data_IF_497105656484
#
_entry.id   IF_497105656484
#
_cell.length_a   1.000
_cell.length_b   1.000
_cell.length_c   1.000
_cell.angle_alpha   90.00
_cell.angle_beta   90.00
_cell.angle_gamma   90.00
#
_symmetry.space_group_name_H-M   'P 1'
#
loop_
_entity.id
_entity.type
_entity.pdbx_description
1 polymer ?
#
# COMPACT_ATOMS: atom_id res chain seq x y z
N UNK A 1 -29.72 -13.34 -10.06
CA UNK A 1 -30.80 -12.61 -10.03
C UNK A 1 -30.39 -11.54 -9.76
N UNK A 2 -31.70 -10.50 -10.34
CA UNK A 2 -31.45 -8.93 -10.68
C UNK A 2 -31.49 -8.81 -9.01
N UNK A 3 -30.73 -7.69 -8.56
CA UNK A 3 -30.80 -6.68 -7.01
C UNK A 3 -32.08 -6.08 -6.49
N UNK A 4 -33.16 -6.03 -7.69
CA UNK A 4 -34.73 -5.59 -7.37
C UNK A 4 -35.61 -6.84 -6.60
N UNK A 5 -35.37 -7.81 -7.42
CA UNK A 5 -35.94 -9.33 -6.53
C UNK A 5 -35.33 -9.61 -5.02
N UNK A 6 -34.22 -9.15 -5.08
CA UNK A 6 -33.16 -9.74 -3.76
C UNK A 6 -34.49 -8.21 -2.63
N UNK A 7 -34.23 -7.23 -3.06
CA UNK A 7 -35.22 -6.29 -2.35
C UNK A 7 -36.54 -6.77 -2.03
N UNK A 8 -36.79 -7.46 -2.48
CA UNK A 8 -38.35 -7.75 -2.28
C UNK A 8 -38.27 -9.02 -1.78
N UNK A 9 -37.58 -10.20 -1.50
CA UNK A 9 -37.98 -10.98 -1.36
C UNK A 9 -37.61 -11.03 0.24
N UNK A 10 -36.48 -9.80 1.06
CA UNK A 10 -36.17 -9.56 2.17
C UNK A 10 -37.14 -8.49 2.62
N UNK A 11 -37.63 -7.76 2.08
CA UNK A 11 -39.00 -7.47 2.46
C UNK A 11 -40.06 -8.17 3.03
N UNK A 12 -40.39 -9.25 2.15
CA UNK A 12 -41.37 -10.27 1.92
C UNK A 12 -41.15 -11.30 3.21
N UNK A 13 -39.90 -11.38 3.62
CA UNK A 13 -39.19 -12.62 4.77
C UNK A 13 -39.29 -11.59 6.34
N UNK A 14 -38.91 -9.96 6.19
CA UNK A 14 -38.95 -8.96 7.63
C UNK A 14 -40.78 -9.20 7.84
N UNK A 15 -41.65 -9.40 6.47
CA UNK A 15 -43.21 -9.26 6.56
C UNK A 15 -43.95 -10.23 7.36
N UNK A 16 -43.25 -11.08 6.97
CA UNK A 16 -43.76 -12.83 7.37
C UNK A 16 -43.33 -12.57 9.09
N UNK A 17 -41.76 -12.45 9.54
CA UNK A 17 -41.29 -13.07 10.46
C UNK A 17 -42.08 -11.81 11.77
N UNK A 18 -42.58 -10.24 10.97
CA UNK A 18 -43.49 -9.38 12.09
C UNK A 18 -44.49 -9.74 12.21
N UNK A 19 -45.25 -10.69 11.12
CA UNK A 19 -46.60 -10.96 11.54
C UNK A 19 -46.48 -12.31 12.28
N UNK A 20 -45.50 -13.43 12.59
CA UNK A 20 -45.76 -14.47 13.39
C UNK A 20 -45.18 -13.80 14.55
N UNK A 21 -44.26 -12.87 15.09
CA UNK A 21 -44.29 -12.20 16.10
C UNK A 21 -45.05 -11.40 16.59
N UNK A 22 -46.51 -11.05 15.92
CA UNK A 22 -47.24 -10.90 16.21
C UNK A 22 -48.44 -11.42 17.43
N UNK A 23 -48.42 -12.60 16.42
CA UNK A 23 -49.20 -13.59 17.09
C UNK A 23 -49.22 -14.27 18.34
N UNK A 24 -49.90 -14.39 18.70
CA UNK A 24 -50.54 -14.95 20.59
C UNK A 24 -49.79 -16.39 20.52
N UNK A 25 -49.76 -17.10 19.44
CA UNK A 25 -49.21 -18.88 19.45
C UNK A 25 -47.73 -18.64 19.82
N UNK A 26 -47.33 -19.82 20.20
CA UNK A 26 -46.24 -20.26 20.73
C UNK A 26 -45.51 -20.68 19.12
N UNK A 27 -46.04 -21.93 18.47
CA UNK A 27 -45.36 -22.15 17.59
C UNK A 27 -45.12 -20.57 15.96
N UNK A 28 -46.00 -19.55 16.46
CA UNK A 28 -45.62 -18.90 15.50
C UNK A 28 -44.27 -18.47 15.43
N UNK A 29 -44.43 -17.40 17.05
CA UNK A 29 -42.83 -17.25 17.78
C UNK A 29 -41.62 -18.13 17.34
N UNK A 30 -42.00 -19.23 17.88
CA UNK A 30 -41.16 -20.27 17.46
C UNK A 30 -40.79 -20.65 16.06
N UNK A 31 -42.00 -20.50 14.89
CA UNK A 31 -41.15 -20.04 13.53
C UNK A 31 -40.49 -18.85 13.29
N UNK A 32 -41.51 -17.84 13.90
CA UNK A 32 -40.36 -16.85 13.71
C UNK A 32 -38.65 -16.59 13.88
N UNK A 33 -38.75 -17.22 15.26
CA UNK A 33 -36.91 -17.29 15.73
C UNK A 33 -36.02 -18.40 14.79
N UNK A 34 -36.56 -19.19 14.20
CA UNK A 34 -36.31 -20.47 13.11
C UNK A 34 -36.08 -19.34 12.49
N UNK A 35 -36.94 -18.32 11.29
CA UNK A 35 -36.57 -18.15 9.74
C UNK A 35 -35.79 -16.56 9.95
N UNK A 36 -35.78 -16.12 11.51
CA UNK A 36 -34.48 -15.30 12.10
C UNK A 36 -33.58 -15.61 11.76
N UNK A 37 -33.16 -17.14 12.84
CA UNK A 37 -31.82 -17.68 12.45
C UNK A 37 -31.28 -17.68 11.15
N UNK A 38 -32.06 -18.44 9.75
CA UNK A 38 -31.98 -19.08 8.41
C UNK A 38 -31.58 -17.64 7.75
N UNK A 39 -32.16 -16.35 8.00
CA UNK A 39 -32.38 -15.60 7.31
C UNK A 39 -31.36 -14.20 8.38
N UNK A 40 -30.76 -14.33 8.72
CA UNK A 40 -29.87 -13.61 9.56
C UNK A 40 -28.87 -12.70 8.99
N UNK A 41 -27.46 -13.59 8.06
CA UNK A 41 -27.01 -13.02 6.75
C UNK A 41 -27.96 -11.87 6.33
N UNK A 42 -28.73 -12.25 5.93
CA UNK A 42 -29.72 -11.21 4.59
C UNK A 42 -30.56 -10.36 5.15
N UNK A 43 -30.90 -10.17 6.27
CA UNK A 43 -31.44 -9.38 7.08
C UNK A 43 -30.82 -7.89 7.67
N UNK A 44 -31.72 -7.03 7.68
CA UNK A 44 -30.92 -5.88 8.43
C UNK A 44 -30.54 -6.06 9.86
N UNK A 45 -29.31 -5.36 10.49
CA UNK A 45 -28.98 -5.72 11.84
C UNK A 45 -30.17 -4.98 12.65
N UNK A 46 -30.88 -3.89 12.74
CA UNK A 46 -31.50 -2.97 13.46
C UNK A 46 -33.15 -4.18 13.40
N UNK A 47 -33.35 -4.41 12.34
CA UNK A 47 -34.43 -5.34 12.25
C UNK A 47 -34.25 -6.76 13.46
N UNK A 48 -33.29 -7.39 12.73
CA UNK A 48 -33.03 -8.93 13.92
C UNK A 48 -32.70 -8.41 15.12
N UNK A 49 -32.13 -7.28 15.54
CA UNK A 49 -32.05 -6.78 17.17
C UNK A 49 -33.46 -6.51 18.08
N UNK A 50 -34.35 -5.63 16.97
CA UNK A 50 -35.48 -5.75 17.03
C UNK A 50 -36.68 -6.76 17.65
N UNK A 51 -36.40 -7.61 16.87
CA UNK A 51 -36.59 -9.12 16.62
C UNK A 51 -36.62 -9.64 17.92
N UNK A 52 -35.14 -10.19 18.42
CA UNK A 52 -34.45 -10.13 19.34
C UNK A 52 -35.05 -10.25 20.60
N UNK A 53 -34.94 -8.78 20.93
CA UNK A 53 -35.51 -8.40 21.85
C UNK A 53 -37.24 -8.22 22.11
N UNK A 54 -37.84 -8.34 20.98
CA UNK A 54 -39.24 -9.04 21.42
C UNK A 54 -39.49 -10.33 21.61
N UNK A 55 -38.58 -11.11 21.08
CA UNK A 55 -38.66 -12.48 21.91
C UNK A 55 -38.40 -12.80 23.01
N UNK A 56 -37.00 -12.23 23.19
CA UNK A 56 -36.59 -12.06 24.95
C UNK A 56 -37.71 -12.08 26.25
N UNK A 57 -38.18 -11.30 25.74
CA UNK A 57 -39.36 -10.92 26.10
C UNK A 57 -40.50 -12.15 27.13
N UNK A 58 -40.18 -13.43 26.20
CA UNK A 58 -41.44 -14.42 26.12
C UNK A 58 -41.01 -14.82 27.29
N UNK A 59 -41.72 -15.84 28.01
CA UNK A 59 -41.35 -16.90 29.40
C UNK A 59 -42.01 -18.26 28.70
N UNK A 60 -41.71 -18.07 27.71
CA UNK A 60 -41.92 -19.90 27.07
C UNK A 60 -40.16 -20.32 26.94
N UNK A 61 -40.14 -21.31 27.75
CA UNK A 61 -38.13 -21.96 27.73
C UNK A 61 -38.28 -22.50 26.44
N UNK A 62 -38.91 -22.98 25.42
CA UNK A 62 -38.92 -22.87 23.93
C UNK A 62 -38.65 -22.05 22.77
N UNK A 63 -39.13 -21.17 23.60
CA UNK A 63 -38.60 -19.53 22.57
C UNK A 63 -37.39 -19.20 23.56
N UNK A 64 -36.91 -19.29 24.57
CA UNK A 64 -35.77 -18.90 25.05
C UNK A 64 -34.57 -19.85 24.14
N UNK A 65 -34.69 -21.39 24.04
CA UNK A 65 -33.49 -22.34 23.59
C UNK A 65 -33.58 -22.04 22.19
N UNK A 66 -34.58 -21.25 21.66
CA UNK A 66 -34.63 -21.47 19.70
C UNK A 66 -33.80 -19.85 19.68
N UNK A 67 -33.52 -19.22 20.61
CA UNK A 67 -32.74 -18.12 20.82
C UNK A 67 -31.26 -18.48 21.35
N UNK A 68 -30.73 -19.36 22.04
CA UNK A 68 -29.84 -19.78 22.27
C UNK A 68 -28.94 -19.91 20.86
N UNK A 69 -29.39 -20.49 19.81
CA UNK A 69 -28.13 -20.43 18.76
C UNK A 69 -27.84 -19.13 18.19
N UNK A 70 -28.90 -18.17 18.03
CA UNK A 70 -28.78 -16.69 17.96
C UNK A 70 -27.62 -15.36 18.94
N UNK A 71 -28.38 -15.99 19.99
CA UNK A 71 -27.13 -15.03 21.46
C UNK A 71 -26.03 -15.69 20.99
N UNK A 72 -25.62 -17.03 20.96
CA UNK A 72 -24.25 -17.79 21.09
C UNK A 72 -23.70 -16.91 19.23
N UNK A 73 -24.04 -16.34 18.35
CA UNK A 73 -23.86 -16.10 17.28
C UNK A 73 -23.29 -14.46 17.74
N UNK A 74 -23.99 -13.90 18.39
CA UNK A 74 -23.62 -12.52 18.74
C UNK A 74 -22.55 -12.49 20.00
N UNK A 75 -22.50 -13.58 20.40
CA UNK A 75 -21.03 -13.95 21.22
C UNK A 75 -19.96 -14.71 21.36
N UNK A 76 -20.22 -15.55 20.08
CA UNK A 76 -19.19 -15.59 19.03
C UNK A 76 -18.62 -15.27 17.94
N UNK A 77 -19.24 -13.72 17.33
CA UNK A 77 -18.64 -13.26 16.78
C UNK A 77 -17.58 -12.45 17.82
N UNK A 78 -16.08 -12.76 18.30
CA UNK A 78 -15.05 -11.89 18.81
C UNK A 78 -15.99 -10.85 19.06
N UNK A 79 -16.18 -10.25 20.22
CA UNK A 79 -15.91 -8.46 20.41
C UNK A 79 -14.40 -8.01 19.56
N UNK A 80 -15.03 -7.56 18.68
CA UNK A 80 -14.26 -7.24 17.65
C UNK A 80 -13.79 -6.15 18.53
N UNK A 81 -12.94 -6.33 19.12
CA UNK A 81 -12.13 -5.29 19.53
C UNK A 81 -11.99 -3.77 18.78
N UNK A 82 -12.67 -2.96 18.70
CA UNK A 82 -12.74 -1.82 17.89
C UNK A 82 -11.25 -1.54 17.30
N UNK A 83 -10.51 -1.87 16.53
CA UNK A 83 -8.81 -1.75 16.51
C UNK A 83 -8.71 -0.66 16.42
N UNK A 84 -8.16 0.19 17.11
CA UNK A 84 -8.20 1.66 16.98
C UNK A 84 -7.25 1.99 15.96
N UNK A 85 -7.18 3.49 15.25
CA UNK A 85 -6.58 3.66 13.90
C UNK A 85 -4.97 3.69 14.46
N UNK A 86 -4.19 3.53 16.31
CA UNK A 86 -3.35 3.74 17.02
C UNK A 86 -2.40 2.29 16.39
N UNK A 87 -3.40 1.07 16.52
CA UNK A 87 -3.29 -0.40 16.70
C UNK A 87 -2.95 -0.74 15.35
N UNK A 88 -3.60 0.02 14.09
CA UNK A 88 -4.00 -0.33 12.88
C UNK A 88 -2.37 0.03 12.26
N UNK A 89 -1.81 1.55 13.06
CA UNK A 89 -0.80 2.11 12.11
C UNK A 89 0.40 1.50 12.78
N UNK A 90 0.12 1.03 14.26
CA UNK A 90 1.56 0.63 15.02
C UNK A 90 1.74 -0.88 14.13
N UNK A 91 1.18 -1.64 13.61
CA UNK A 91 0.94 -2.49 12.65
C UNK A 91 1.67 -3.38 11.60
N UNK A 92 1.78 -1.53 11.08
CA UNK A 92 2.57 -0.79 10.00
C UNK A 92 4.03 0.18 9.94
N UNK A 93 3.87 0.71 11.13
CA UNK A 93 5.40 1.64 11.01
C UNK A 93 6.66 0.84 11.01
N UNK A 94 6.80 -0.50 12.02
CA UNK A 94 8.07 -1.05 11.66
C UNK A 94 8.12 -1.74 10.21
N UNK A 95 7.44 -1.76 9.22
CA UNK A 95 7.74 -1.98 8.13
C UNK A 95 7.79 -0.48 7.42
N UNK A 96 6.96 0.63 7.31
CA UNK A 96 7.40 1.60 6.53
C UNK A 96 9.02 2.14 7.52
N UNK A 97 9.10 2.35 8.06
CA UNK A 97 10.37 2.33 8.86
C UNK A 97 11.64 1.62 8.31
N UNK A 98 11.12 0.28 7.96
CA UNK A 98 12.36 -0.24 7.32
C UNK A 98 12.65 -0.12 5.78
N UNK A 99 11.22 0.10 5.21
CA UNK A 99 11.08 0.58 3.87
C UNK A 99 11.89 1.79 3.84
N UNK A 100 11.91 3.23 4.62
CA UNK A 100 11.94 4.83 4.21
C UNK A 100 14.00 4.09 5.29
N UNK A 101 14.58 3.35 5.69
CA UNK A 101 15.85 3.05 5.73
C UNK A 101 16.56 2.76 4.62
N UNK A 102 15.99 1.32 3.69
CA UNK A 102 16.05 1.06 2.51
C UNK A 102 16.14 2.28 1.68
N UNK A 103 14.93 3.12 1.33
CA UNK A 103 15.30 4.23 0.78
C UNK A 103 16.61 5.34 0.67
N UNK A 104 16.64 5.41 1.87
CA UNK A 104 18.00 6.15 2.42
C UNK A 104 19.25 5.67 2.09
N UNK A 105 19.53 4.21 2.45
CA UNK A 105 20.66 4.12 2.18
C UNK A 105 20.60 3.99 0.84
N UNK A 106 20.01 3.63 -0.09
CA UNK A 106 19.96 3.42 -1.55
C UNK A 106 20.14 5.10 -2.10
N UNK A 107 19.43 6.07 -1.66
CA UNK A 107 19.81 7.11 -2.04
C UNK A 107 21.06 7.83 -2.03
N UNK A 108 22.22 7.25 -0.87
CA UNK A 108 22.82 7.77 -0.51
C UNK A 108 24.10 6.89 -1.51
N UNK A 109 23.70 5.78 -1.39
CA UNK A 109 24.42 5.13 -2.50
C UNK A 109 24.53 5.94 -4.01
N UNK A 110 23.37 6.37 -4.44
CA UNK A 110 23.43 7.00 -5.84
C UNK A 110 24.43 8.43 -5.44
N UNK A 111 24.14 8.89 -4.33
CA UNK A 111 24.70 10.31 -4.43
C UNK A 111 26.52 9.63 -3.94
N UNK A 112 26.65 9.07 -3.28
CA UNK A 112 28.35 8.45 -3.63
C UNK A 112 28.78 7.74 -4.74
N UNK A 113 28.05 7.16 -5.41
CA UNK A 113 28.55 6.69 -7.06
C UNK A 113 28.33 7.82 -8.07
N UNK A 114 27.45 9.13 -7.61
CA UNK A 114 27.82 10.52 -8.45
C UNK A 114 29.04 10.79 -8.30
N UNK A 115 29.55 10.76 -6.20
CA UNK A 115 30.49 11.54 -6.06
C UNK A 115 32.27 10.90 -6.79
N UNK A 116 32.22 9.42 -6.48
CA UNK A 116 33.13 8.84 -6.70
C UNK A 116 33.52 8.97 -8.48
N UNK A 117 32.46 9.03 -8.78
CA UNK A 117 32.59 8.93 -10.59
C UNK A 117 33.32 10.46 -10.90
N UNK A 118 32.71 11.71 -10.21
CA UNK A 118 33.47 12.90 -10.43
C UNK A 118 35.09 12.98 -9.77
N UNK A 119 35.28 12.38 -8.99
CA UNK A 119 36.75 12.16 -8.52
C UNK A 119 37.30 11.41 -9.59
N UNK A 120 36.88 10.58 -9.73
CA UNK A 120 37.42 9.49 -10.93
C UNK A 120 38.20 9.98 -12.14
N UNK A 121 36.80 10.80 -12.42
CA UNK A 121 36.96 11.63 -13.78
C UNK A 121 38.05 12.82 -13.69
N UNK A 122 38.21 13.46 -12.69
CA UNK A 122 38.84 14.28 -12.40
C UNK A 122 40.73 14.00 -12.43
N UNK A 123 40.69 12.22 -11.73
CA UNK A 123 42.08 11.78 -11.66
C UNK A 123 42.16 11.79 -13.01
N UNK A 124 41.33 10.86 -13.94
CA UNK A 124 41.68 10.26 -15.46
C UNK A 124 42.31 11.76 -15.82
N UNK A 125 41.59 13.30 -15.87
CA UNK A 125 41.93 14.47 -16.31
C UNK A 125 43.22 14.68 -15.95
N UNK A 126 44.03 14.45 -14.65
CA UNK A 126 44.94 15.44 -14.11
C UNK A 126 46.45 14.21 -14.55
N UNK A 127 46.34 13.15 -14.61
CA UNK A 127 47.07 12.42 -14.54
C UNK A 127 47.91 11.97 -13.97
N UNK A 128 46.98 11.76 -12.61
CA UNK A 128 47.72 11.06 -11.44
C UNK A 128 47.22 9.61 -11.49
N UNK A 129 48.26 8.78 -11.70
CA UNK A 129 48.20 7.21 -11.25
C UNK A 129 48.17 7.31 -9.02
N UNK A 130 47.16 7.63 -8.61
CA UNK A 130 47.23 7.86 -7.41
C UNK A 130 46.18 7.50 -6.56
N UNK A 131 45.47 6.85 -5.81
CA UNK A 131 44.46 6.06 -5.01
C UNK A 131 44.33 7.37 -4.29
N UNK A 132 43.16 7.66 -4.08
CA UNK A 132 42.28 8.21 -2.94
C UNK A 132 41.46 7.19 -2.62
N UNK A 133 41.98 6.23 -1.90
CA UNK A 133 41.98 5.27 -1.43
C UNK A 133 40.67 4.71 -0.68
N UNK A 134 40.54 6.06 -0.08
CA UNK A 134 39.13 6.45 0.75
C UNK A 134 37.48 6.22 -0.02
N UNK A 135 37.74 6.82 -1.08
CA UNK A 135 36.15 7.42 -1.36
C UNK A 135 35.63 5.89 -2.09
N UNK A 136 36.74 4.93 -3.23
CA UNK A 136 36.68 3.88 -3.68
C UNK A 136 36.43 2.94 -3.08
N UNK A 137 37.15 2.74 -1.79
CA UNK A 137 36.66 1.71 0.17
C UNK A 137 35.34 2.15 0.01
N UNK A 138 34.96 3.02 0.25
CA UNK A 138 33.87 3.85 1.16
C UNK A 138 32.37 3.18 0.53
N UNK A 139 33.11 3.58 -1.16
CA UNK A 139 31.83 3.03 -2.05
C UNK A 139 31.18 1.50 -2.04
N UNK A 140 32.47 0.64 -2.46
CA UNK A 140 32.46 -0.70 -2.49
C UNK A 140 31.78 -1.03 -1.07
N UNK A 141 32.00 -0.78 0.19
CA UNK A 141 31.79 -1.19 1.42
C UNK A 141 30.41 -0.88 1.99
N UNK A 142 29.43 0.43 1.42
CA UNK A 142 28.44 0.92 1.06
C UNK A 142 27.64 -0.13 0.20
N UNK A 143 28.22 -0.53 -1.23
CA UNK A 143 27.48 -1.51 -2.10
C UNK A 143 27.39 -2.65 -1.11
N UNK A 144 27.43 -3.30 -0.43
CA UNK A 144 28.01 -4.53 0.14
C UNK A 144 26.85 -4.48 0.97
N UNK A 145 26.19 -3.30 1.43
CA UNK A 145 25.10 -3.33 2.57
C UNK A 145 23.86 -3.42 1.89
N UNK A 146 23.89 -3.09 0.44
CA UNK A 146 22.89 -2.82 -0.31
C UNK A 146 22.42 -3.72 -1.52
N UNK A 147 23.73 -4.72 -1.54
CA UNK A 147 23.53 -5.56 -2.93
C UNK A 147 22.51 -6.20 -3.12
N UNK A 148 21.96 -6.85 -1.76
CA UNK A 148 20.60 -7.73 -1.94
C UNK A 148 19.17 -6.64 -3.04
N UNK A 149 19.41 -5.42 -2.61
CA UNK A 149 18.17 -4.56 -2.89
C UNK A 149 18.35 -4.46 -4.55
N UNK A 150 19.60 -4.30 -5.27
CA UNK A 150 19.94 -3.98 -6.22
C UNK A 150 20.18 -5.35 -7.46
N UNK A 151 19.55 -6.71 -6.48
CA UNK A 151 20.19 -7.91 -7.62
C UNK A 151 18.86 -8.33 -7.58
N UNK A 152 17.63 -8.15 -7.70
CA UNK A 152 16.49 -8.16 -8.34
C UNK A 152 15.99 -7.69 -9.24
N UNK A 153 16.68 -6.89 -10.01
CA UNK A 153 16.00 -6.79 -10.85
C UNK A 153 17.18 -7.14 -12.73
N UNK A 154 16.79 -7.86 -13.23
CA UNK A 154 17.75 -8.29 -14.42
C UNK A 154 17.50 -7.01 -15.23
N UNK A 155 19.16 -6.92 -15.54
CA UNK A 155 19.03 -5.33 -16.65
C UNK A 155 18.73 -5.50 -18.17
N UNK A 156 17.06 -5.65 -17.93
CA UNK A 156 16.63 -4.90 -18.78
C UNK A 156 16.56 -3.65 -19.46
N UNK A 157 17.61 -3.17 -20.06
CA UNK A 157 17.57 -2.65 -21.70
C UNK A 157 16.59 -1.30 -21.17
N UNK A 158 17.53 -0.27 -20.64
CA UNK A 158 17.65 1.09 -21.49
C UNK A 158 17.66 1.91 -20.68
N UNK A 159 18.90 2.28 -19.63
CA UNK A 159 20.19 2.94 -19.15
C UNK A 159 20.48 2.67 -18.48
N UNK A 160 22.09 3.19 -18.29
CA UNK A 160 22.99 2.31 -17.27
C UNK A 160 22.73 2.60 -15.82
N UNK A 161 22.53 1.79 -14.58
CA UNK A 161 22.48 1.77 -13.15
C UNK A 161 23.76 2.24 -12.85
N UNK A 162 23.66 4.04 -12.35
CA UNK A 162 24.96 4.39 -12.15
C UNK A 162 25.82 3.78 -10.82
N UNK A 163 25.02 3.42 -9.91
CA UNK A 163 25.85 2.42 -9.17
C UNK A 163 26.35 1.12 -9.53
N UNK A 164 25.59 0.46 -10.47
CA UNK A 164 26.05 -1.18 -10.81
C UNK A 164 27.50 -0.83 -12.28
N UNK A 165 27.29 0.64 -12.77
CA UNK A 165 27.88 0.61 -13.44
C UNK A 165 29.62 1.57 -13.06
N UNK A 166 29.41 2.29 -12.10
CA UNK A 166 30.50 2.49 -11.74
C UNK A 166 31.34 1.30 -10.96
N UNK A 167 30.68 0.05 -10.18
CA UNK A 167 31.53 -0.71 -9.85
C UNK A 167 31.95 -1.64 -10.64
N UNK A 168 31.58 -1.89 -12.21
CA UNK A 168 32.35 -1.94 -13.53
C UNK A 168 33.54 -1.61 -13.65
N UNK A 169 33.29 0.23 -13.39
CA UNK A 169 33.95 0.90 -13.77
C UNK A 169 35.49 0.74 -12.91
N UNK A 170 35.20 0.37 -11.65
CA UNK A 170 35.97 0.26 -10.40
C UNK A 170 36.61 -0.87 -10.57
N UNK A 171 36.15 -1.89 -11.03
CA UNK A 171 36.68 -3.28 -11.03
C UNK A 171 37.74 -3.75 -11.95
N UNK A 172 37.57 -2.90 -13.19
CA UNK A 172 38.54 -2.74 -14.55
C UNK A 172 39.84 -1.68 -14.30
N UNK A 173 40.14 -0.26 -13.64
CA UNK A 173 41.05 0.28 -13.11
C UNK A 173 42.50 -0.40 -12.58
N UNK A 174 41.90 -1.02 -11.94
CA UNK A 174 43.62 -2.04 -11.61
C UNK A 174 44.09 -3.06 -12.65
N UNK A 175 43.33 -3.42 -13.82
CA UNK A 175 43.72 -3.95 -15.12
C UNK A 175 44.58 -3.29 -16.20
N UNK A 176 43.73 -2.11 -16.16
CA UNK A 176 44.21 -0.89 -17.16
C UNK A 176 46.43 -0.86 -16.40
N UNK A 177 45.61 -0.82 -15.09
CA UNK A 177 47.53 -0.14 -14.50
C UNK A 177 48.30 -1.32 -14.91
N UNK A 178 48.12 -2.54 -15.13
CA UNK A 178 49.11 -4.04 -14.71
C UNK A 178 49.32 -4.04 -16.60
N UNK A 179 48.51 -3.05 -17.85
CA UNK A 179 48.67 -3.42 -19.09
C UNK A 179 49.91 -2.29 -19.57
N UNK A 180 49.84 -1.20 -18.60
CA UNK A 180 50.67 -0.32 -18.82
C UNK A 180 52.15 -0.61 -19.72
N UNK A 181 52.81 -1.79 -19.43
CA UNK A 181 54.14 -2.39 -20.27
C UNK A 181 53.92 -2.97 -21.26
N UNK A 182 53.12 -3.36 -22.32
CA UNK A 182 52.59 -4.11 -23.37
C UNK A 182 52.25 -3.72 -24.83
N UNK A 183 50.99 -2.49 -24.28
CA UNK A 183 50.13 -2.33 -25.67
C UNK A 183 49.49 -0.58 -25.30
N UNK A 184 50.61 0.61 -25.49
CA UNK A 184 49.91 1.39 -24.96
C UNK A 184 48.82 2.31 -26.17
N UNK A 185 48.45 1.36 -27.18
CA UNK A 185 47.42 1.93 -28.00
C UNK A 185 45.75 1.23 -27.31
N UNK A 186 46.10 0.48 -27.07
CA UNK A 186 44.50 -0.20 -26.42
C UNK A 186 44.16 0.65 -24.95
N UNK A 187 45.25 0.90 -24.08
CA UNK A 187 45.21 1.44 -22.82
C UNK A 187 44.69 2.69 -23.07
N UNK A 188 45.09 3.32 -24.13
CA UNK A 188 44.43 4.72 -24.70
C UNK A 188 42.91 4.84 -24.84
N UNK A 189 42.87 3.57 -25.73
CA UNK A 189 41.41 3.28 -25.76
C UNK A 189 40.36 3.02 -25.12
N UNK A 190 40.96 1.91 -24.52
CA UNK A 190 39.87 1.27 -22.69
C UNK A 190 39.90 3.13 -21.55
N UNK A 191 40.95 3.82 -21.58
CA UNK A 191 41.11 5.03 -20.94
C UNK A 191 39.60 5.98 -21.18
N UNK A 192 39.69 6.01 -22.73
CA UNK A 192 38.49 6.95 -23.53
C UNK A 192 37.31 6.56 -22.89
N UNK A 193 37.47 4.88 -22.71
CA UNK A 193 35.90 3.89 -22.87
C UNK A 193 35.26 4.74 -21.41
N UNK A 194 35.85 4.39 -20.32
CA UNK A 194 36.15 4.65 -18.83
C UNK A 194 35.25 5.83 -18.43
N UNK A 195 36.52 6.97 -19.19
CA UNK A 195 35.85 8.31 -19.50
C UNK A 195 34.62 8.72 -19.96
N UNK A 196 34.18 8.11 -20.82
CA UNK A 196 32.45 8.48 -21.43
C UNK A 196 32.18 7.60 -20.28
N UNK A 197 31.90 6.38 -19.77
CA UNK A 197 31.25 5.40 -19.10
C UNK A 197 31.18 6.84 -17.47
N UNK A 198 31.93 7.61 -17.06
CA UNK A 198 32.20 8.19 -15.96
C UNK A 198 31.20 9.68 -16.24
N UNK A 199 31.24 9.88 -17.92
CA UNK A 199 30.34 11.21 -17.91
C UNK A 199 28.73 10.86 -17.80
N UNK A 200 28.71 9.61 -18.49
CA UNK A 200 27.55 9.18 -18.56
C UNK A 200 26.51 9.17 -16.79
N UNK A 201 28.00 8.29 -16.64
CA UNK A 201 27.16 8.13 -15.15
C UNK A 201 26.90 9.36 -13.67
N UNK A 202 27.98 10.26 -14.52
CA UNK A 202 27.79 11.92 -13.81
C UNK A 202 26.23 12.50 -14.38
N UNK A 203 25.44 12.44 -15.55
CA UNK A 203 24.64 12.89 -16.36
C UNK A 203 23.24 11.95 -16.13
N UNK A 204 22.95 10.80 -15.35
CA UNK A 204 22.48 10.03 -15.02
C UNK A 204 21.33 10.59 -13.95
N UNK A 205 20.29 11.52 -13.69
CA UNK A 205 19.43 11.39 -12.68
C UNK A 205 18.65 10.23 -12.13
N UNK A 206 18.19 9.00 -12.93
CA UNK A 206 17.56 8.16 -12.84
C UNK A 206 18.38 6.87 -12.22
N UNK A 207 18.01 6.09 -11.64
CA UNK A 207 18.06 4.96 -11.08
C UNK A 207 16.83 3.46 -11.68
N UNK A 208 17.16 2.77 -12.01
CA UNK A 208 16.53 1.55 -12.37
C UNK A 208 16.37 0.20 -11.72
N UNK A 209 17.53 0.33 -10.57
CA UNK A 209 17.24 -0.85 -9.75
C UNK A 209 15.97 -0.38 -8.39
N UNK A 210 15.66 0.90 -8.27
CA UNK A 210 15.46 1.53 -7.09
C UNK A 210 14.17 1.21 -6.98
N UNK A 211 13.17 0.93 -8.01
CA UNK A 211 11.68 0.67 -7.99
C UNK A 211 11.07 -0.31 -7.35
N UNK A 212 12.22 -1.32 -6.75
CA UNK A 212 11.41 -2.47 -5.77
C UNK A 212 11.42 -1.71 -4.34
N UNK A 213 12.56 -0.96 -3.66
CA UNK A 213 12.41 -0.21 -2.83
C UNK A 213 11.55 0.91 -2.28
N UNK A 214 11.22 1.54 -3.44
CA UNK A 214 10.36 2.80 -3.84
C UNK A 214 8.71 2.15 -3.31
N UNK A 215 8.56 0.26 -4.23
CA UNK A 215 7.47 0.01 -4.40
C UNK A 215 7.30 -0.17 -2.71
N UNK A 216 8.20 -1.12 -1.94
CA UNK A 216 7.72 -1.18 -0.84
C UNK A 216 7.23 -0.37 0.30
N UNK A 217 7.68 0.89 -0.37
CA UNK A 217 7.39 1.71 0.58
C UNK A 217 6.09 2.18 0.12
N UNK A 218 5.73 2.75 -1.18
CA UNK A 218 4.52 2.44 -1.33
C UNK A 218 3.76 1.75 -1.09
N UNK A 219 3.56 0.57 -1.40
CA UNK A 219 2.79 -0.22 -1.47
C UNK A 219 2.50 -0.59 0.42
N UNK A 220 3.37 -0.60 1.17
CA UNK A 220 3.28 -0.40 2.51
C UNK A 220 2.46 0.66 2.82
N UNK A 221 2.35 2.17 2.52
CA UNK A 221 1.99 2.82 2.60
C UNK A 221 0.52 3.03 1.98
N UNK A 222 0.16 2.77 0.86
CA UNK A 222 -0.98 2.52 0.19
C UNK A 222 -1.86 1.55 0.96
N UNK A 223 -1.54 -0.12 1.78
CA UNK A 223 -2.31 -0.74 2.48
C UNK A 223 -2.52 0.26 3.92
N UNK A 224 -1.72 0.64 4.65
CA UNK A 224 -1.80 1.34 5.51
C UNK A 224 -3.25 1.72 5.76
N UNK A 225 -2.85 2.98 4.61
CA UNK A 225 -3.98 3.62 4.43
C UNK A 225 -5.57 3.35 3.98
N UNK A 226 -5.86 2.10 3.01
CA UNK A 226 -6.76 1.18 2.90
C UNK A 226 -7.47 0.59 3.99
N UNK A 227 -6.38 -0.12 4.98
CA UNK A 227 -6.91 -0.58 6.13
C UNK A 227 -7.56 0.27 7.05
N UNK A 228 -7.35 1.90 6.97
CA UNK A 228 -7.36 2.92 7.78
C UNK A 228 -8.72 3.34 7.66
N UNK A 229 -9.18 3.61 6.08
CA UNK A 229 -10.06 3.73 5.29
C UNK A 229 -11.23 2.61 5.95
N UNK A 230 -11.14 1.19 5.62
CA UNK A 230 -11.76 0.22 5.79
C UNK A 230 -12.44 -0.02 6.98
N UNK A 231 -11.39 0.29 8.47
CA UNK A 231 -12.09 -0.22 9.63
C UNK A 231 -12.95 0.89 9.83
N UNK A 232 -12.08 2.48 9.57
CA UNK A 232 -13.11 3.33 10.03
C UNK A 232 -14.36 4.04 9.39
N UNK A 233 -14.09 3.68 7.49
CA UNK A 233 -15.39 4.39 6.51
C UNK A 233 -16.27 3.31 6.03
N UNK A 234 -15.26 2.04 5.66
CA UNK A 234 -16.25 0.96 5.19
C UNK A 234 -16.90 0.28 5.85
N UNK A 235 -16.88 -0.61 6.97
CA UNK A 235 -16.86 -1.39 7.93
C UNK A 235 -17.67 -1.05 8.75
N UNK A 236 -18.28 0.39 9.15
CA UNK A 236 -19.10 0.83 9.54
C UNK A 236 -20.48 1.19 9.17
N UNK A 237 -20.23 1.41 7.85
CA UNK A 237 -20.82 1.86 6.62
C UNK A 237 -21.22 1.36 5.50
N UNK A 238 -21.23 -0.31 5.62
CA UNK A 238 -21.32 -1.00 4.77
C UNK A 238 -22.56 -0.70 4.11
N UNK A 239 -23.72 -0.90 4.44
CA UNK A 239 -25.28 -0.50 4.21
C UNK A 239 -25.49 1.04 3.93
N UNK A 240 -24.61 1.99 3.90
CA UNK A 240 -24.95 3.18 3.24
C UNK A 240 -23.56 3.72 3.03
N UNK A 241 -22.65 3.19 2.26
CA UNK A 241 -21.73 3.22 1.95
C UNK A 241 -21.80 5.07 0.53
N UNK A 242 -22.23 5.07 0.06
CA UNK A 242 -23.11 6.19 -0.83
C UNK A 242 -22.57 7.85 -0.15
N UNK A 243 -22.97 7.53 1.05
CA UNK A 243 -22.91 8.97 2.26
C UNK A 243 -21.63 8.67 2.46
N UNK A 244 -20.74 7.73 2.32
CA UNK A 244 -19.15 8.06 2.84
C UNK A 244 -18.05 7.98 1.90
N UNK A 245 -18.57 7.41 0.58
CA UNK A 245 -17.69 7.64 -0.47
C UNK A 245 -18.03 8.67 -1.66
N UNK A 246 -17.25 9.24 -2.27
CA UNK A 246 -17.64 10.02 -3.25
C UNK A 246 -18.31 9.01 -4.06
N UNK A 247 -19.39 9.24 -5.13
CA UNK A 247 -20.05 8.24 -6.48
C UNK A 247 -19.08 7.70 -7.63
N UNK A 248 -18.63 8.67 -7.68
CA UNK A 248 -17.19 8.24 -8.93
C UNK A 248 -16.13 7.33 -8.56
N UNK A 249 -15.32 7.52 -7.32
CA UNK A 249 -14.94 6.70 -6.44
C UNK A 249 -15.33 5.70 -6.06
N UNK A 250 -16.75 5.02 -6.03
CA UNK A 250 -17.68 4.11 -5.83
C UNK A 250 -17.59 3.50 -6.81
N UNK A 251 -18.19 3.61 -7.92
CA UNK A 251 -18.26 3.04 -9.22
C UNK A 251 -17.27 3.14 -9.79
N UNK A 252 -16.16 3.83 -9.77
CA UNK A 252 -15.15 3.24 -10.25
C UNK A 252 -14.15 2.00 -9.73
N UNK A 253 -14.43 1.74 -8.04
CA UNK A 253 -13.94 0.34 -7.28
C UNK A 253 -14.94 -0.57 -7.56
N UNK A 254 -16.18 -0.44 -7.87
CA UNK A 254 -16.93 -1.71 -8.06
C UNK A 254 -16.79 -2.28 -10.09
N UNK A 255 -16.07 -1.10 -10.59
CA UNK A 255 -15.78 -1.24 -11.88
C UNK A 255 -14.75 -2.40 -12.11
N UNK A 256 -13.74 -1.90 -11.28
CA UNK A 256 -12.39 -2.31 -11.37
C UNK A 256 -12.55 -4.37 -10.17
N UNK A 257 -13.66 -4.07 -9.38
CA UNK A 257 -13.70 -5.79 -8.80
C UNK A 257 -14.92 -6.25 -9.94
N UNK A 258 -15.19 -5.99 -10.75
CA UNK A 258 -16.00 -6.66 -11.53
C UNK A 258 -15.43 -7.29 -12.86
N UNK A 259 -14.52 -6.36 -13.33
CA UNK A 259 -13.13 -7.00 -14.13
C UNK A 259 -12.44 -7.49 -13.78
N UNK A 260 -12.02 -7.56 -12.52
CA UNK A 260 -11.56 -8.80 -12.32
C UNK A 260 -11.93 -10.15 -12.05
N UNK A 261 -13.28 -9.94 -11.36
CA UNK A 261 -14.44 -11.02 -11.20
C UNK A 261 -15.06 -11.87 -12.24
N UNK A 262 -14.79 -11.23 -13.24
CA UNK A 262 -15.32 -11.47 -14.67
C UNK A 262 -13.93 -12.39 -15.20
N UNK A 263 -12.83 -11.94 -14.92
CA UNK A 263 -11.50 -12.33 -15.43
C UNK A 263 -10.96 -14.14 -15.40
N UNK A 264 -11.27 -15.14 -16.55
CA UNK A 264 -11.03 -16.32 -16.52
C UNK A 264 -9.88 -16.64 -15.59
N UNK A 265 -8.79 -15.64 -15.75
CA UNK A 265 -7.50 -15.84 -14.85
C UNK A 265 -6.96 -15.74 -13.55
N UNK A 266 -7.61 -14.49 -13.06
CA UNK A 266 -7.92 -13.93 -11.72
C UNK A 266 -9.06 -14.62 -10.94
N UNK A 267 -8.79 -14.67 -9.43
CA UNK A 267 -9.40 -14.77 -8.47
C UNK A 267 -9.73 -13.30 -7.74
N UNK A 268 -11.00 -12.77 -8.32
CA UNK A 268 -11.49 -11.45 -8.00
C UNK A 268 -12.04 -11.58 -6.18
N UNK A 269 -11.45 -11.68 -4.92
CA UNK A 269 -11.55 -12.17 -3.74
C UNK A 269 -11.28 -11.11 -2.92
N UNK A 270 -11.06 -10.16 -3.74
CA UNK A 270 -10.27 -8.52 -2.59
C UNK A 270 -11.87 -7.85 -2.31
N UNK A 271 -11.14 -7.13 -0.96
CA UNK A 271 -12.06 -6.09 -0.70
C UNK A 271 -12.79 -4.61 -1.52
N UNK A 272 -13.36 -4.28 -1.29
CA UNK A 272 -14.09 -3.28 -2.32
C UNK A 272 -12.51 -2.11 -2.23
N UNK A 273 -12.41 -1.53 -1.28
CA UNK A 273 -11.04 -0.73 -1.00
C UNK A 273 -9.77 -1.16 -1.04
N UNK A 274 -9.90 -2.49 -1.68
CA UNK A 274 -8.20 -2.76 -2.75
C UNK A 274 -7.96 -2.55 -4.13
N UNK A 275 -9.06 -1.74 -4.44
CA UNK A 275 -9.22 -1.75 -5.80
C UNK A 275 -9.11 0.25 -5.92
N UNK A 276 -8.64 0.63 -4.84
CA UNK A 276 -8.22 2.12 -4.48
C UNK A 276 -7.02 2.22 -5.06
N UNK A 277 -6.72 3.35 -5.51
CA UNK A 277 -5.30 4.05 -5.44
C UNK A 277 -5.65 5.31 -4.85
N UNK A 278 -4.58 6.18 -4.73
CA UNK A 278 -4.19 7.22 -3.84
C UNK A 278 -5.28 8.49 -4.37
N UNK A 279 -5.55 8.20 -5.73
CA UNK A 279 -6.22 9.78 -6.06
C UNK A 279 -8.12 9.46 -5.29
N UNK A 280 -8.37 7.66 -5.42
CA UNK A 280 -9.31 7.74 -4.56
C UNK A 280 -9.33 7.21 -3.07
N UNK A 281 -8.66 7.55 -2.32
CA UNK A 281 -8.15 7.31 -1.21
C UNK A 281 -7.92 9.12 -0.92
N UNK A 282 -7.62 9.84 -1.48
CA UNK A 282 -7.62 10.84 -0.64
C UNK A 282 -9.42 12.02 -1.03
N UNK A 283 -9.73 11.63 -2.58
CA UNK A 283 -11.29 11.65 -2.61
C UNK A 283 -12.08 10.94 -1.26
N UNK A 284 -11.61 10.05 -1.02
CA UNK A 284 -12.51 9.61 0.03
C UNK A 284 -12.36 10.38 1.63
N UNK A 285 -11.00 10.65 2.19
CA UNK A 285 -10.83 11.58 3.08
C UNK A 285 -11.17 13.17 3.39
N UNK A 286 -11.31 13.51 1.73
CA UNK A 286 -11.91 14.75 1.99
C UNK A 286 -13.61 14.59 1.99
N UNK A 287 -13.99 13.55 1.53
CA UNK A 287 -15.53 13.92 1.96
C UNK A 287 -16.18 14.21 3.08
N UNK A 288 -16.30 15.47 3.17
CA UNK A 288 -17.62 15.85 4.25
C UNK A 288 -16.94 15.69 5.82
N UNK A 289 -17.54 15.13 6.27
CA UNK A 289 -17.29 14.59 7.76
C UNK A 289 -16.18 13.61 8.15
N UNK A 290 -15.57 12.73 6.90
CA UNK A 290 -14.79 11.33 7.43
C UNK A 290 -13.30 11.53 7.94
N UNK A 291 -13.09 12.90 7.74
CA UNK A 291 -11.65 13.73 8.67
C UNK A 291 -11.80 13.20 10.59
N UNK A 292 -13.23 13.36 10.72
CA UNK A 292 -13.38 13.55 12.09
C UNK A 292 -13.07 11.88 12.57
N UNK A 293 -13.70 10.67 11.64
CA UNK A 293 -12.90 9.27 12.45
C UNK A 293 -11.60 8.60 12.20
N UNK A 294 -10.31 9.99 12.17
CA UNK A 294 -9.21 10.02 12.49
C UNK A 294 -8.49 10.80 13.58
N UNK A 295 -9.54 11.33 13.99
CA UNK A 295 -9.15 12.54 15.27
C UNK A 295 -8.11 12.19 16.44
N UNK A 296 -8.70 10.84 16.58
CA UNK A 296 -7.39 9.94 17.51
C UNK A 296 -6.02 9.88 16.80
N UNK A 297 -5.50 10.09 15.47
CA UNK A 297 -4.65 10.09 15.32
C UNK A 297 -4.06 11.50 14.34
N UNK A 298 -4.82 11.98 13.58
CA UNK A 298 -4.87 13.07 12.75
C UNK A 298 -5.56 14.32 13.56
N UNK A 299 -5.03 16.02 14.05
CA UNK A 299 -5.85 16.87 14.10
C UNK A 299 -6.10 17.24 12.63
N UNK A 300 -7.01 18.19 12.18
CA UNK A 300 -7.89 18.60 10.91
C UNK A 300 -6.79 18.90 10.17
N UNK A 301 -5.71 19.67 10.62
CA UNK A 301 -4.46 19.93 9.46
C UNK A 301 -3.54 19.30 9.27
N UNK A 302 -3.43 18.51 10.34
CA UNK A 302 -2.53 16.99 9.89
C UNK A 302 -3.30 16.33 8.50
N UNK A 303 -4.74 16.13 8.92
CA UNK A 303 -5.54 15.19 8.12
C UNK A 303 -4.97 16.00 6.64
N UNK A 304 -5.24 17.37 6.28
CA UNK A 304 -5.02 18.00 5.17
C UNK A 304 -3.92 17.86 4.78
N UNK A 305 -2.26 17.52 5.23
CA UNK A 305 -1.55 17.55 4.48
C UNK A 305 -1.64 16.15 4.31
N UNK A 306 -1.91 15.29 5.01
CA UNK A 306 -1.59 13.52 4.33
C UNK A 306 -2.68 13.84 3.39
N UNK A 307 -3.50 14.17 2.83
CA UNK A 307 -4.53 13.61 1.48
C UNK A 307 -3.91 14.74 0.50
N UNK A 308 -2.94 15.73 0.87
CA UNK A 308 -2.79 16.70 -0.56
C UNK A 308 -1.05 15.43 -0.73
N UNK A 309 -0.44 14.83 -0.08
CA UNK A 309 0.50 14.15 -0.03
C UNK A 309 0.09 13.14 -0.55
N UNK A 310 -0.83 12.57 -0.30
CA UNK A 310 -0.97 10.85 -1.39
C UNK A 310 -1.56 11.42 -2.73
N UNK A 311 -2.24 12.60 -3.22
CA UNK A 311 -2.71 13.12 -4.40
C UNK A 311 -1.42 13.19 -4.98
N UNK A 312 -0.17 13.79 -4.49
CA UNK A 312 1.43 14.07 -5.18
C UNK A 312 1.71 12.87 -5.33
N UNK A 313 1.35 12.08 -4.62
CA UNK A 313 2.09 10.31 -4.72
C UNK A 313 2.00 9.31 -6.27
N UNK A 314 0.47 9.99 -6.27
CA UNK A 314 -0.13 9.68 -7.25
C UNK A 314 0.83 8.93 -8.41
N UNK A 315 1.26 10.19 -9.17
CA UNK A 315 2.07 10.10 -10.39
C UNK A 315 3.24 9.43 -10.31
N UNK A 316 3.85 9.27 -8.94
CA UNK A 316 4.67 8.53 -8.45
C UNK A 316 4.45 7.03 -8.41
N UNK A 317 3.73 6.87 -8.03
CA UNK A 317 2.90 5.35 -7.78
C UNK A 317 2.74 4.98 -9.40
N UNK A 318 2.28 5.04 -10.32
CA UNK A 318 1.64 5.25 -11.51
C UNK A 318 2.92 4.69 -12.24
N UNK A 319 4.07 5.66 -11.84
CA UNK A 319 5.12 5.40 -12.72
C UNK A 319 5.88 4.07 -12.08
N UNK A 320 6.21 3.56 -10.91
CA UNK A 320 6.15 2.42 -10.00
C UNK A 320 5.51 1.21 -10.73
N UNK A 321 4.23 1.55 -10.66
CA UNK A 321 3.17 0.64 -11.41
C UNK A 321 3.24 -0.02 -12.80
N UNK A 322 4.42 1.33 -13.88
CA UNK A 322 4.44 0.90 -15.07
C UNK A 322 6.25 0.05 -15.30
N UNK A 323 6.39 -0.15 -14.25
CA UNK A 323 7.83 -0.42 -13.86
C UNK A 323 8.86 0.26 -14.49
N UNK A 324 8.64 1.81 -14.33
CA UNK A 324 9.49 3.00 -14.88
C UNK A 324 10.49 3.55 -14.08
N UNK A 325 11.62 3.21 -13.94
CA UNK A 325 12.74 4.39 -12.91
C UNK A 325 12.54 5.49 -12.45
N UNK A 326 12.11 5.59 -11.04
CA UNK A 326 12.04 6.98 -10.62
C UNK A 326 13.44 8.00 -10.91
N UNK A 327 13.68 9.20 -10.59
CA UNK A 327 14.11 10.20 -10.57
C UNK A 327 14.92 10.23 -9.19
N UNK A 328 16.25 10.59 -9.14
CA UNK A 328 16.30 11.46 -7.57
C UNK A 328 15.30 12.15 -7.02
N UNK A 329 14.72 13.11 -7.66
CA UNK A 329 14.08 14.03 -6.95
C UNK A 329 12.33 13.68 -6.72
N UNK A 330 12.08 12.25 -7.38
CA UNK A 330 10.75 11.76 -7.34
C UNK A 330 10.88 10.91 -5.92
N UNK A 331 12.23 10.30 -5.84
CA UNK A 331 12.46 9.24 -4.82
C UNK A 331 12.76 10.21 -3.57
N UNK A 332 13.01 11.28 -3.27
CA UNK A 332 13.05 12.29 -2.26
C UNK A 332 11.77 12.51 -1.78
N UNK A 333 10.86 13.15 -2.84
CA UNK A 333 9.92 13.21 -2.57
C UNK A 333 8.88 12.14 -2.25
N UNK A 334 8.80 10.96 -2.73
CA UNK A 334 8.78 9.89 -1.64
C UNK A 334 8.87 9.33 -0.62
N UNK A 335 10.24 9.64 -0.15
CA UNK A 335 10.71 9.29 0.82
C UNK A 335 9.95 10.29 2.51
N UNK A 336 9.92 11.58 1.89
CA UNK A 336 9.92 12.96 2.60
C UNK A 336 8.51 12.79 2.98
N UNK A 337 7.45 12.49 2.11
CA UNK A 337 5.84 12.28 2.13
C UNK A 337 5.62 11.24 3.12
N UNK A 338 6.11 9.90 3.00
CA UNK A 338 6.09 8.70 3.58
C UNK A 338 6.57 9.32 4.81
N UNK A 339 7.47 9.88 5.27
CA UNK A 339 8.11 10.25 6.45
C UNK A 339 7.43 11.04 7.26
N UNK A 340 6.87 11.96 6.78
CA UNK A 340 6.03 13.37 7.08
C UNK A 340 4.23 12.12 7.38
N UNK A 341 3.71 11.68 6.68
CA UNK A 341 2.62 10.82 7.00
C UNK A 341 2.96 10.27 8.44
N UNK A 342 4.31 9.38 8.16
CA UNK A 342 4.36 8.58 9.58
C UNK A 342 4.18 9.66 10.84
N UNK A 343 5.31 10.40 10.50
CA UNK A 343 5.45 11.36 11.66
C UNK A 343 4.44 11.79 12.60
N UNK A 344 3.20 12.33 11.10
CA UNK A 344 1.76 12.98 12.17
C UNK A 344 1.06 12.19 12.65
N UNK A 345 1.52 10.68 13.05
CA UNK A 345 0.89 9.51 13.40
C UNK A 345 1.40 9.60 14.78
N UNK A 346 0.55 9.66 15.84
CA UNK A 346 0.44 9.79 17.33
C UNK A 346 0.60 8.92 18.71
#
# INVERSE_FOLDING_TARGET
>A
MSPDNRNAQVQTIMATISSLIASRRIEDKLRAATLLNEYAPTLPKSFTERIIEELKKDSHTEIQEALVPLLIKEENSPLLQEVTNAEIVAGYSGLIETALQKVIDIAQMFDLSHMTARALRQHFSEGKNGSDNGVYSDFLKQKTKVSPELTFFPQVSLKLSPINALSEVIRIIPELSKKNDTNHVQVLADKKNIEKELDEIIGTEQEISFNIVGYELLYTLERMMRDLIHQRIIKPNMENLQTKIPPDVLEGMKKRKSVEENNPISSGTYELVEYCDFTDLKKILEKGRNHEFFTDIFSFDEMKAVYSKLGELDPIRKKIAHSRPLTRKEFERLRMYATDILGQIK
#
